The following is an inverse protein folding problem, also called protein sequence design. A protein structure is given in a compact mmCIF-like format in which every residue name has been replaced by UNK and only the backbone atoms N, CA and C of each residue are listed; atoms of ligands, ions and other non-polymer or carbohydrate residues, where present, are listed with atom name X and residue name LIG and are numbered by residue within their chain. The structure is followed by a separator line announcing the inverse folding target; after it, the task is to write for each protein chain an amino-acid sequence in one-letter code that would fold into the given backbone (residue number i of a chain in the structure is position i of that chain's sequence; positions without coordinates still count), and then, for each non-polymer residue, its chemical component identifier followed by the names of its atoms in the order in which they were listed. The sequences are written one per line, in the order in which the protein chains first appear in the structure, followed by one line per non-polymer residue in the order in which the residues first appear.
data_IF_640684338711
#
_entry.id   IF_640684338711
#
_cell.length_a   1.000
_cell.length_b   1.000
_cell.length_c   1.000
_cell.angle_alpha   90.00
_cell.angle_beta   90.00
_cell.angle_gamma   90.00
#
_symmetry.space_group_name_H-M   'P 1'
#
loop_
_entity.id
_entity.type
_entity.pdbx_description
1 polymer ?
#
# COMPACT_ATOMS: atom_id res chain seq x y z
N UNK A 1 -60.51 16.64 16.70
CA UNK A 1 -60.29 15.31 17.19
C UNK A 1 -60.43 14.00 16.30
N UNK A 2 -59.34 13.34 16.03
CA UNK A 2 -59.07 11.80 15.40
C UNK A 2 -59.62 12.17 14.46
N UNK A 3 -59.05 11.59 12.73
CA UNK A 3 -57.72 10.13 12.80
C UNK A 3 -57.21 10.96 11.09
N UNK A 4 -56.13 10.23 10.88
CA UNK A 4 -55.67 8.69 10.42
C UNK A 4 -54.14 9.40 9.80
N UNK A 5 -53.01 8.70 9.94
CA UNK A 5 -51.94 9.31 9.27
C UNK A 5 -52.10 8.06 7.44
N UNK A 6 -51.12 9.29 6.92
CA UNK A 6 -50.96 9.09 5.57
C UNK A 6 -49.52 8.80 4.79
N UNK A 7 -49.66 7.26 4.71
CA UNK A 7 -48.58 6.75 3.81
C UNK A 7 -47.37 7.10 2.90
N UNK A 8 -46.30 6.53 3.15
CA UNK A 8 -45.14 6.38 2.34
C UNK A 8 -44.80 6.13 1.04
N UNK A 9 -44.33 7.12 0.68
CA UNK A 9 -43.82 7.51 -0.65
C UNK A 9 -42.54 7.96 -1.22
N UNK A 10 -41.60 7.17 -1.65
CA UNK A 10 -41.61 6.05 -2.43
C UNK A 10 -40.03 6.76 -3.56
N UNK A 11 -39.15 5.85 -4.06
CA UNK A 11 -37.93 6.29 -5.02
C UNK A 11 -37.15 4.82 -5.45
N UNK A 12 -37.98 4.43 -6.58
CA UNK A 12 -37.39 3.51 -7.27
C UNK A 12 -36.07 3.28 -8.01
N UNK A 13 -35.33 1.73 -7.45
CA UNK A 13 -34.52 1.46 -8.72
C UNK A 13 -34.57 1.34 -9.65
N UNK A 14 -33.61 1.89 -10.80
CA UNK A 14 -34.29 1.39 -12.50
C UNK A 14 -33.35 0.41 -12.38
N UNK A 15 -32.92 -0.90 -13.00
CA UNK A 15 -32.29 -2.06 -13.54
C UNK A 15 -31.94 -1.94 -15.03
N UNK A 16 -30.84 -2.07 -16.11
CA UNK A 16 -31.03 -1.75 -17.11
C UNK A 16 -30.39 -3.51 -17.20
N UNK A 17 -30.82 -4.12 -18.56
CA UNK A 17 -30.39 -5.27 -18.17
C UNK A 17 -29.52 -5.63 -19.59
N UNK A 18 -28.23 -6.01 -19.62
CA UNK A 18 -27.76 -6.24 -20.73
C UNK A 18 -27.17 -7.99 -21.29
N UNK A 19 -27.49 -7.76 -22.58
CA UNK A 19 -27.32 -9.29 -23.13
C UNK A 19 -25.99 -9.53 -22.79
N UNK A 20 -25.51 -11.18 -23.15
CA UNK A 20 -24.46 -12.17 -22.73
C UNK A 20 -24.50 -12.52 -24.64
N UNK A 21 -22.81 -12.51 -24.36
CA UNK A 21 -22.39 -13.00 -26.44
C UNK A 21 -21.61 -14.27 -25.80
N UNK A 22 -21.97 -15.00 -26.45
CA UNK A 22 -21.52 -16.36 -26.28
C UNK A 22 -19.94 -16.77 -27.05
N UNK A 23 -18.59 -17.34 -26.90
CA UNK A 23 -18.26 -17.34 -28.01
C UNK A 23 -16.99 -17.88 -27.52
N UNK A 24 -16.86 -19.40 -28.15
CA UNK A 24 -16.08 -20.59 -27.74
C UNK A 24 -14.81 -20.69 -26.92
N UNK A 25 -14.44 -22.14 -26.45
CA UNK A 25 -13.82 -22.88 -25.60
C UNK A 25 -12.04 -23.44 -25.81
N UNK A 26 -11.63 -23.92 -25.29
CA UNK A 26 -10.74 -25.16 -25.08
C UNK A 26 -9.41 -24.56 -26.13
N UNK A 27 -8.25 -24.55 -25.47
CA UNK A 27 -7.27 -25.28 -25.93
C UNK A 27 -6.28 -25.72 -24.46
N UNK A 28 -6.60 -27.26 -24.30
CA UNK A 28 -5.19 -27.87 -23.20
C UNK A 28 -4.51 -28.48 -23.94
N UNK A 29 -3.51 -28.82 -23.46
CA UNK A 29 -2.09 -29.52 -23.52
C UNK A 29 -0.87 -28.96 -22.72
N UNK A 30 -0.93 -29.80 -21.42
CA UNK A 30 -0.41 -30.90 -21.13
C UNK A 30 1.19 -31.03 -21.16
N UNK A 31 1.82 -30.98 -19.94
CA UNK A 31 2.99 -31.69 -19.85
C UNK A 31 3.83 -31.54 -18.41
N UNK A 32 3.31 -32.89 -18.19
CA UNK A 32 4.41 -33.73 -16.99
C UNK A 32 4.52 -33.08 -15.91
N UNK A 33 3.92 -34.19 -15.01
CA UNK A 33 3.90 -33.56 -13.15
C UNK A 33 5.65 -34.89 -13.10
N UNK A 34 6.09 -34.06 -12.50
CA UNK A 34 7.58 -34.71 -11.75
C UNK A 34 7.02 -34.69 -9.80
N UNK A 35 6.83 -36.14 -9.69
CA UNK A 35 6.86 -36.64 -8.13
C UNK A 35 7.91 -36.46 -7.42
N UNK A 36 7.51 -35.85 -6.49
CA UNK A 36 8.15 -35.24 -4.67
C UNK A 36 7.93 -36.04 -4.19
N UNK A 37 9.09 -37.14 -3.34
CA UNK A 37 9.10 -38.04 -2.23
C UNK A 37 8.93 -37.54 -1.22
N UNK A 38 7.84 -37.74 -0.39
CA UNK A 38 7.40 -36.97 1.46
C UNK A 38 8.43 -37.80 1.92
N UNK A 39 9.06 -37.12 2.84
CA UNK A 39 10.11 -37.55 3.88
C UNK A 39 9.03 -37.10 5.42
N UNK A 40 8.34 -37.62 5.71
CA UNK A 40 8.36 -37.75 7.25
C UNK A 40 9.00 -38.16 8.20
N UNK A 41 9.46 -37.61 9.05
CA UNK A 41 10.71 -37.92 10.16
C UNK A 41 9.05 -37.42 11.28
N UNK A 42 9.02 -38.58 12.10
CA UNK A 42 8.18 -38.39 12.94
C UNK A 42 9.20 -37.90 14.35
N UNK A 43 9.15 -37.32 15.15
CA UNK A 43 10.00 -37.68 16.72
C UNK A 43 9.07 -37.46 17.59
N UNK A 44 8.76 -38.65 18.01
CA UNK A 44 8.45 -38.80 19.51
C UNK A 44 8.52 -38.17 20.68
N UNK A 45 8.30 -37.45 21.62
CA UNK A 45 8.40 -37.20 22.75
C UNK A 45 7.89 -37.88 23.88
N UNK A 46 8.54 -38.24 24.31
CA UNK A 46 7.94 -39.38 25.97
C UNK A 46 7.31 -38.55 26.67
N UNK A 47 6.31 -38.61 27.56
CA UNK A 47 6.13 -38.17 28.58
C UNK A 47 6.93 -38.85 29.53
N UNK A 48 7.35 -38.14 30.80
CA UNK A 48 6.76 -38.72 31.95
C UNK A 48 6.52 -37.44 33.01
N UNK A 49 5.66 -37.91 34.10
CA UNK A 49 5.15 -37.08 34.91
C UNK A 49 5.52 -37.36 36.36
N UNK A 50 5.42 -36.15 37.19
CA UNK A 50 5.04 -36.45 38.51
C UNK A 50 4.48 -35.05 39.01
N UNK A 51 3.93 -34.67 39.94
CA UNK A 51 2.61 -35.57 40.66
C UNK A 51 2.82 -34.60 41.68
N UNK A 52 1.85 -34.25 42.10
CA UNK A 52 1.13 -33.48 44.11
C UNK A 52 1.29 -31.89 43.70
N UNK A 53 -0.28 -31.61 43.70
CA UNK A 53 -0.79 -31.22 45.18
C UNK A 53 -0.61 -30.49 46.01
N UNK A 54 -1.52 -29.49 46.52
CA UNK A 54 -2.94 -28.88 46.78
C UNK A 54 -2.86 -27.65 47.48
N UNK A 55 -4.43 -26.97 47.22
CA UNK A 55 -4.78 -26.19 48.31
C UNK A 55 -4.37 -24.90 48.57
N UNK A 56 -4.99 -24.05 49.09
CA UNK A 56 -6.77 -23.71 49.22
C UNK A 56 -6.63 -21.97 49.06
N UNK A 57 -8.06 -21.56 48.61
CA UNK A 57 -8.77 -20.70 49.31
C UNK A 57 -8.25 -19.32 49.93
N UNK A 58 -8.56 -18.02 49.24
CA UNK A 58 -9.07 -16.62 49.79
C UNK A 58 -10.00 -15.86 48.90
N UNK A 59 -10.86 -15.83 49.08
CA UNK A 59 -12.15 -15.25 48.35
C UNK A 59 -12.41 -13.75 49.15
N UNK A 60 -12.17 -12.40 48.65
CA UNK A 60 -13.06 -11.54 48.86
C UNK A 60 -13.16 -10.43 47.40
N UNK A 61 -14.38 -10.74 46.68
CA UNK A 61 -15.17 -9.54 45.89
C UNK A 61 -15.81 -8.63 47.08
N UNK A 62 -15.67 -7.01 46.69
CA UNK A 62 -17.08 -6.79 46.13
C UNK A 62 -16.18 -5.47 45.36
N UNK A 63 -16.91 -4.84 43.79
CA UNK A 63 -17.44 -3.33 43.90
C UNK A 63 -17.28 -2.78 42.11
N UNK A 64 -18.39 -2.94 41.83
CA UNK A 64 -18.27 -2.44 40.09
C UNK A 64 -17.92 -1.00 40.25
N UNK A 65 -17.39 -0.62 38.59
CA UNK A 65 -17.99 0.81 37.95
C UNK A 65 -17.02 0.68 36.94
N UNK A 66 -17.55 0.59 36.00
CA UNK A 66 -17.45 1.39 34.28
C UNK A 66 -17.04 2.49 34.55
N UNK A 67 -16.67 3.59 33.57
CA UNK A 67 -16.57 4.25 32.36
C UNK A 67 -15.30 4.57 31.68
N UNK A 68 -15.28 4.39 30.57
CA UNK A 68 -15.13 5.25 28.91
C UNK A 68 -13.89 5.81 28.96
N UNK A 69 -13.20 5.16 28.20
CA UNK A 69 -11.82 6.16 26.90
C UNK A 69 -11.97 7.54 27.09
N UNK A 70 -10.98 7.91 27.48
CA UNK A 70 -10.44 9.69 26.70
C UNK A 70 -9.11 9.57 26.11
N UNK A 71 -9.14 9.77 25.18
CA UNK A 71 -8.52 10.57 24.14
C UNK A 71 -8.60 11.86 24.17
N UNK A 72 -8.01 12.24 23.71
CA UNK A 72 -7.41 14.44 23.82
C UNK A 72 -7.77 14.49 22.69
N UNK A 73 -8.70 15.12 22.17
CA UNK A 73 -9.14 16.16 20.97
C UNK A 73 -8.21 17.58 21.07
N UNK A 74 -7.21 17.85 19.65
CA UNK A 74 -6.77 18.97 20.07
C UNK A 74 -7.93 20.13 19.30
N UNK A 75 -8.06 21.03 19.60
CA UNK A 75 -8.94 21.96 19.65
C UNK A 75 -8.43 22.90 18.18
N UNK A 76 -9.56 23.55 16.85
CA UNK A 76 -9.04 24.52 15.99
C UNK A 76 -10.68 24.94 16.19
N UNK A 77 -11.36 26.16 16.73
CA UNK A 77 -11.86 26.86 16.16
C UNK A 77 -12.16 27.57 15.20
N UNK A 78 -13.55 27.63 14.25
CA UNK A 78 -13.91 28.66 13.13
C UNK A 78 -15.30 29.21 13.21
N UNK A 79 -15.52 30.37 13.21
CA UNK A 79 -16.88 30.62 13.32
C UNK A 79 -16.76 32.44 13.54
N UNK A 80 -16.86 32.96 12.11
CA UNK A 80 -17.35 34.91 12.16
C UNK A 80 -18.87 35.26 12.52
N UNK A 81 -19.81 36.68 12.65
CA UNK A 81 -19.63 36.91 11.59
C UNK A 81 -19.83 38.74 11.52
N UNK A 82 -20.09 39.14 10.60
CA UNK A 82 -20.78 40.19 10.39
C UNK A 82 -20.60 41.69 10.04
N UNK A 83 -21.32 42.90 8.73
CA UNK A 83 -21.59 44.00 8.95
C UNK A 83 -20.40 44.96 8.33
N UNK A 84 -20.90 46.18 7.78
CA UNK A 84 -21.38 46.26 6.66
C UNK A 84 -20.76 47.51 5.86
N UNK A 85 -20.92 47.66 4.70
CA UNK A 85 -21.61 49.50 3.67
C UNK A 85 -20.45 49.86 2.45
N UNK A 86 -20.26 48.89 1.36
CA UNK A 86 -21.10 50.54 0.27
C UNK A 86 -20.31 51.35 0.11
N UNK A 87 -19.36 51.10 -1.05
CA UNK A 87 -20.20 52.65 -2.04
C UNK A 87 -19.24 52.27 -3.93
N UNK A 88 -20.26 52.50 -4.32
CA UNK A 88 -19.69 53.07 -5.85
C UNK A 88 -18.28 52.99 -6.63
N UNK A 89 -18.33 52.16 -8.05
CA UNK A 89 -18.06 52.70 -9.47
C UNK A 89 -17.29 53.12 -9.89
N UNK A 90 -17.02 52.76 -11.32
CA UNK A 90 -16.74 53.38 -12.53
C UNK A 90 -15.86 52.45 -13.00
N UNK A 91 -15.90 51.56 -14.37
CA UNK A 91 -14.66 51.30 -15.48
C UNK A 91 -13.97 52.36 -16.27
N UNK A 92 -13.13 52.18 -16.70
CA UNK A 92 -13.17 53.35 -18.09
C UNK A 92 -12.30 51.94 -19.16
N UNK A 93 -12.94 52.10 -20.35
CA UNK A 93 -12.35 51.88 -21.47
C UNK A 93 -10.93 51.91 -22.02
N UNK A 94 -10.28 51.10 -22.28
CA UNK A 94 -9.25 51.73 -23.23
C UNK A 94 -8.53 50.83 -24.80
N UNK A 95 -9.28 50.66 -25.65
CA UNK A 95 -8.65 50.77 -26.89
C UNK A 95 -7.83 49.93 -27.01
N UNK A 96 -8.21 49.37 -28.28
CA UNK A 96 -7.25 47.95 -29.14
C UNK A 96 -5.65 49.08 -30.00
N UNK A 97 -4.93 48.33 -29.75
CA UNK A 97 -4.13 48.61 -31.25
C UNK A 97 -3.29 47.68 -31.32
N UNK A 98 -3.11 46.62 -32.02
CA UNK A 98 -2.51 46.03 -33.41
C UNK A 98 -1.04 46.40 -33.48
N UNK A 99 0.06 45.69 -33.66
CA UNK A 99 1.33 45.94 -34.73
C UNK A 99 1.93 43.94 -34.52
N UNK A 100 2.36 43.42 -35.31
CA UNK A 100 2.65 42.51 -35.66
C UNK A 100 4.57 42.18 -35.65
N UNK A 101 4.61 40.96 -35.20
CA UNK A 101 6.44 40.72 -35.06
C UNK A 101 6.32 39.63 -34.91
N UNK A 102 7.01 38.34 -35.82
CA UNK A 102 7.70 37.21 -36.39
C UNK A 102 7.92 36.84 -35.26
N UNK A 103 8.23 35.50 -34.97
CA UNK A 103 9.18 34.86 -34.07
C UNK A 103 8.58 33.14 -33.51
N UNK A 104 7.99 32.20 -34.28
CA UNK A 104 7.87 31.25 -34.05
C UNK A 104 8.89 30.59 -34.21
N UNK A 105 10.02 30.68 -32.62
CA UNK A 105 10.78 29.64 -32.62
C UNK A 105 10.68 28.62 -31.71
N UNK A 106 10.72 27.44 -33.29
CA UNK A 106 10.50 26.18 -32.58
C UNK A 106 11.09 25.51 -31.84
N UNK A 107 10.39 25.96 -30.53
CA UNK A 107 11.02 24.89 -29.55
C UNK A 107 11.01 23.47 -29.85
N UNK A 108 11.67 22.70 -29.48
CA UNK A 108 12.00 21.79 -29.37
C UNK A 108 11.07 20.74 -29.21
N UNK A 109 9.48 20.21 -30.14
CA UNK A 109 8.84 19.22 -29.09
C UNK A 109 10.02 18.23 -27.99
N UNK A 110 10.17 18.64 -27.08
CA UNK A 110 10.53 17.86 -26.09
C UNK A 110 9.86 16.40 -25.95
N UNK A 111 10.15 15.39 -26.52
CA UNK A 111 9.54 14.18 -26.52
C UNK A 111 9.20 13.52 -25.05
N UNK A 112 8.60 14.20 -24.62
CA UNK A 112 8.21 13.58 -23.15
C UNK A 112 8.32 12.23 -22.91
N UNK A 113 8.63 11.79 -22.17
CA UNK A 113 7.84 10.55 -21.60
C UNK A 113 6.79 10.27 -21.00
N UNK A 114 5.71 9.78 -21.88
CA UNK A 114 4.29 10.41 -21.61
C UNK A 114 3.90 9.12 -20.84
N UNK A 115 4.10 7.79 -20.81
CA UNK A 115 3.88 6.36 -20.86
C UNK A 115 4.66 5.67 -19.63
N UNK A 116 3.92 5.19 -18.47
CA UNK A 116 4.88 4.41 -17.63
C UNK A 116 5.72 3.35 -17.82
N UNK A 117 5.10 2.24 -19.43
CA UNK A 117 6.23 1.35 -19.49
C UNK A 117 7.60 2.12 -20.48
N UNK A 118 6.91 3.39 -21.01
CA UNK A 118 8.45 4.35 -21.82
C UNK A 118 9.30 4.72 -20.91
N UNK A 119 8.79 4.87 -19.21
CA UNK A 119 9.77 5.49 -18.04
C UNK A 119 10.57 4.46 -17.58
N UNK A 120 9.62 3.42 -17.51
CA UNK A 120 10.88 2.21 -16.87
C UNK A 120 11.27 1.98 -17.74
N UNK A 121 11.16 1.64 -19.41
CA UNK A 121 12.27 1.37 -20.25
C UNK A 121 13.39 2.42 -20.70
N UNK A 122 13.03 3.96 -19.87
CA UNK A 122 13.95 4.33 -20.18
C UNK A 122 15.12 4.72 -18.94
N UNK A 123 14.76 4.42 -17.81
CA UNK A 123 15.18 4.47 -16.04
C UNK A 123 16.33 3.44 -16.02
N UNK A 124 17.05 3.99 -14.87
CA UNK A 124 18.55 2.98 -14.75
C UNK A 124 17.73 1.27 -13.81
N UNK A 125 16.37 1.65 -13.19
CA UNK A 125 15.43 0.25 -12.73
C UNK A 125 15.22 -0.41 -14.01
N UNK A 126 14.75 -0.16 -14.88
CA UNK A 126 14.14 -0.89 -16.37
C UNK A 126 15.59 -1.50 -16.26
N UNK A 127 16.91 -1.49 -16.41
CA UNK A 127 17.89 -1.85 -16.80
C UNK A 127 18.81 -3.17 -15.97
N UNK A 128 18.39 -3.11 -14.54
CA UNK A 128 18.69 -3.57 -13.39
C UNK A 128 17.68 -4.88 -13.10
N UNK A 129 16.72 -4.96 -14.23
CA UNK A 129 15.54 -5.85 -14.16
C UNK A 129 15.00 -6.09 -15.16
N UNK A 130 14.13 -7.46 -14.99
CA UNK A 130 12.92 -7.63 -16.11
C UNK A 130 11.74 -7.84 -15.71
N UNK A 131 11.41 -7.23 -13.88
CA UNK A 131 10.18 -6.85 -13.72
C UNK A 131 10.18 -5.54 -12.56
N UNK A 132 9.25 -5.39 -13.00
CA UNK A 132 8.90 -3.45 -12.14
C UNK A 132 7.43 -3.50 -11.38
N UNK A 133 7.37 -2.93 -10.43
CA UNK A 133 6.45 -2.50 -10.03
C UNK A 133 6.53 -1.34 -9.82
N UNK A 134 6.08 -0.57 -10.99
CA UNK A 134 5.85 1.45 -10.94
C UNK A 134 4.67 2.09 -10.00
N UNK A 135 5.04 2.83 -9.42
CA UNK A 135 4.35 3.76 -8.74
C UNK A 135 4.36 4.99 -8.99
N UNK A 136 3.00 5.34 -9.02
CA UNK A 136 3.47 6.84 -9.70
C UNK A 136 2.23 7.70 -8.88
N UNK A 137 2.77 8.27 -7.49
CA UNK A 137 1.53 8.85 -7.20
C UNK A 137 0.99 10.51 -7.22
N UNK A 138 -0.18 11.30 -6.47
CA UNK A 138 -0.93 12.22 -6.69
C UNK A 138 -1.08 12.63 -5.79
N UNK A 139 -0.41 13.16 -4.52
CA UNK A 139 -0.55 13.46 -3.16
C UNK A 139 -0.49 11.89 -2.62
N UNK A 140 -1.55 11.47 -1.81
CA UNK A 140 -1.53 10.35 -0.99
C UNK A 140 -2.01 9.40 -2.15
N UNK A 141 -2.71 9.54 -2.90
CA UNK A 141 -3.42 8.55 -4.20
C UNK A 141 -1.89 7.91 -4.99
N UNK A 142 -2.02 6.80 -5.68
CA UNK A 142 -1.30 6.25 -6.78
C UNK A 142 -2.15 5.98 -7.38
N UNK A 143 -1.22 5.28 -8.98
CA UNK A 143 -1.52 4.70 -9.47
C UNK A 143 -0.34 3.47 -9.52
N UNK A 144 -0.23 1.95 -9.63
CA UNK A 144 0.44 0.80 -9.30
C UNK A 144 0.32 0.14 -10.61
N UNK A 145 1.67 -0.34 -11.23
CA UNK A 145 1.29 -1.14 -12.35
C UNK A 145 2.33 -2.27 -12.09
N UNK A 146 1.51 -3.42 -12.66
CA UNK A 146 2.97 -4.49 -12.72
C UNK A 146 3.88 -4.53 -14.41
N UNK A 147 4.96 -4.33 -14.45
CA UNK A 147 5.68 -4.14 -15.85
C UNK A 147 6.94 -5.55 -15.88
N UNK A 148 6.07 -6.34 -16.89
CA UNK A 148 7.29 -7.23 -17.83
C UNK A 148 8.57 -6.77 -18.58
N UNK A 149 9.51 -7.23 -19.02
CA UNK A 149 10.08 -6.93 -20.18
C UNK A 149 9.85 -7.68 -21.13
N UNK A 150 9.63 -7.46 -22.26
CA UNK A 150 9.79 -8.81 -23.79
C UNK A 150 11.47 -8.69 -23.65
N UNK A 151 11.34 -9.90 -24.64
CA UNK A 151 12.63 -10.46 -24.92
C UNK A 151 13.14 -8.97 -26.00
N UNK A 152 12.47 -8.04 -26.39
CA UNK A 152 13.08 -7.23 -27.68
C UNK A 152 13.47 -6.05 -27.12
N UNK A 153 13.23 -5.86 -25.42
CA UNK A 153 13.88 -4.73 -24.52
C UNK A 153 12.70 -4.01 -24.30
N UNK A 154 11.34 -3.70 -24.72
CA UNK A 154 10.01 -3.23 -24.36
C UNK A 154 9.37 -3.78 -23.38
N UNK A 155 8.83 -2.93 -22.46
CA UNK A 155 7.96 -3.35 -21.48
C UNK A 155 6.24 -3.81 -21.85
N UNK A 156 5.79 -4.90 -21.09
CA UNK A 156 4.35 -4.94 -21.06
C UNK A 156 3.96 -4.25 -19.76
N UNK A 157 2.89 -3.47 -19.32
CA UNK A 157 1.76 -2.98 -18.71
C UNK A 157 0.63 -4.02 -18.40
N UNK A 158 0.87 -4.93 -17.59
CA UNK A 158 0.80 -6.19 -17.16
C UNK A 158 -0.91 -5.91 -16.68
N UNK A 159 -1.10 -4.98 -15.61
CA UNK A 159 -2.48 -4.65 -14.99
C UNK A 159 -1.54 -3.22 -14.28
N UNK A 160 -2.27 -2.71 -14.16
CA UNK A 160 -3.08 -1.16 -13.49
C UNK A 160 -3.95 -1.32 -12.43
N UNK A 161 -3.35 -0.55 -11.22
CA UNK A 161 -4.58 -0.64 -10.01
C UNK A 161 -4.46 0.73 -9.32
N UNK A 162 -5.47 1.24 -8.71
CA UNK A 162 -5.43 2.23 -7.98
C UNK A 162 -4.88 2.18 -6.41
N UNK A 163 -4.12 2.98 -5.80
CA UNK A 163 -3.96 2.79 -4.53
C UNK A 163 -2.87 3.67 -3.80
N UNK A 164 -2.46 3.50 -2.65
CA UNK A 164 -2.32 4.75 -1.65
C UNK A 164 -1.30 4.74 -1.55
N UNK A 165 -0.29 6.27 -1.62
CA UNK A 165 0.90 6.01 -0.49
C UNK A 165 0.88 6.96 0.81
N UNK A 166 1.97 6.95 1.06
CA UNK A 166 1.74 7.82 3.07
C UNK A 166 1.04 9.05 2.94
N UNK A 167 0.13 9.54 4.10
CA UNK A 167 -0.29 11.05 3.97
C UNK A 167 0.24 11.90 3.63
N UNK A 168 1.78 12.09 3.71
CA UNK A 168 2.88 12.97 3.08
C UNK A 168 3.27 12.65 1.57
N UNK A 169 2.39 11.87 1.01
CA UNK A 169 2.63 11.88 -0.29
C UNK A 169 4.42 10.87 -0.76
N UNK A 170 4.80 11.29 -2.04
CA UNK A 170 6.24 10.72 -2.13
C UNK A 170 7.31 11.92 -2.19
N UNK A 171 8.39 11.28 -1.47
CA UNK A 171 9.48 12.17 -1.31
C UNK A 171 10.68 11.35 -0.42
N UNK A 172 11.33 12.28 -0.19
CA UNK A 172 12.19 11.83 1.23
C UNK A 172 11.63 11.77 2.57
N UNK A 173 12.08 10.19 2.62
CA UNK A 173 11.45 9.86 4.04
C UNK A 173 12.63 9.74 5.27
N UNK A 174 11.89 9.54 6.14
CA UNK A 174 12.79 9.49 7.39
C UNK A 174 11.83 8.22 8.70
N UNK A 175 12.32 7.84 9.83
CA UNK A 175 11.81 7.38 10.60
C UNK A 175 10.56 8.18 11.66
N UNK A 176 9.63 7.92 11.53
CA UNK A 176 8.43 8.54 11.99
C UNK A 176 7.65 9.28 11.11
N UNK A 177 7.91 9.63 9.59
CA UNK A 177 7.46 10.48 8.58
C UNK A 177 6.49 9.38 8.11
N UNK A 178 5.33 10.46 7.63
CA UNK A 178 4.49 9.84 7.17
C UNK A 178 4.63 10.23 5.12
N UNK A 179 5.99 10.05 4.93
CA UNK A 179 6.19 9.98 3.37
C UNK A 179 6.99 8.70 3.02
N UNK A 180 6.08 8.59 1.78
CA UNK A 180 6.87 7.56 1.24
C UNK A 180 8.09 7.70 0.45
N UNK A 181 9.10 6.88 0.21
CA UNK A 181 10.30 7.53 -0.32
C UNK A 181 10.34 7.09 -1.65
N UNK A 182 10.36 8.15 -2.49
CA UNK A 182 10.58 8.18 -4.08
C UNK A 182 11.95 7.60 -4.36
N UNK A 183 12.46 6.56 -4.96
CA UNK A 183 13.14 6.05 -5.36
C UNK A 183 13.35 4.52 -6.36
N UNK A 184 14.25 4.03 -5.88
CA UNK A 184 13.80 2.25 -6.49
C UNK A 184 14.82 1.25 -5.58
N UNK A 185 14.44 0.03 -5.56
CA UNK A 185 14.52 -0.90 -4.69
C UNK A 185 14.22 -2.05 -4.82
N UNK A 186 14.99 -3.00 -4.61
CA UNK A 186 14.77 -4.53 -4.89
C UNK A 186 13.57 -4.80 -4.17
N UNK A 187 12.26 -5.43 -4.10
CA UNK A 187 11.47 -6.34 -3.48
C UNK A 187 11.60 -7.41 -3.17
N UNK A 188 11.75 -7.55 -1.56
CA UNK A 188 11.78 -8.36 -0.35
C UNK A 188 10.99 -9.18 -0.33
N UNK A 189 11.32 -10.66 0.79
CA UNK A 189 10.01 -11.86 0.99
C UNK A 189 8.56 -11.04 1.51
N UNK A 190 7.47 -11.79 1.01
CA UNK A 190 6.44 -11.50 1.19
C UNK A 190 5.85 -12.32 2.65
N UNK A 191 4.95 -11.73 3.37
CA UNK A 191 4.37 -12.34 4.42
C UNK A 191 2.92 -11.88 4.65
N UNK A 192 2.43 -12.23 6.01
CA UNK A 192 1.23 -12.18 6.33
C UNK A 192 0.39 -12.73 7.18
N UNK A 193 -0.81 -12.32 7.83
CA UNK A 193 -1.73 -13.32 8.60
C UNK A 193 -2.56 -13.88 7.73
N UNK A 194 -2.79 -13.74 6.19
CA UNK A 194 -3.24 -14.80 5.31
C UNK A 194 -2.75 -15.83 5.03
N UNK A 195 -3.26 -16.98 4.63
CA UNK A 195 -2.10 -18.08 4.06
C UNK A 195 -1.55 -17.63 3.15
N UNK A 196 -0.36 -18.00 2.39
CA UNK A 196 0.37 -17.69 1.08
C UNK A 196 -0.73 -17.67 0.16
N UNK A 197 -0.72 -16.75 -0.90
CA UNK A 197 -1.59 -16.96 -2.22
C UNK A 197 -1.13 -17.58 -3.67
N UNK A 198 0.08 -18.27 -3.09
CA UNK A 198 1.00 -18.92 -4.07
C UNK A 198 1.83 -18.16 -4.61
N UNK A 199 2.69 -17.16 -3.82
CA UNK A 199 3.77 -16.44 -4.41
C UNK A 199 5.07 -17.20 -4.28
N UNK A 200 5.90 -16.66 -5.51
CA UNK A 200 6.73 -17.17 -5.83
C UNK A 200 8.21 -16.95 -4.96
N UNK A 201 7.91 -16.04 -4.33
CA UNK A 201 8.63 -15.42 -3.12
C UNK A 201 8.90 -16.04 -1.83
N UNK A 202 9.89 -15.93 -0.79
CA UNK A 202 10.08 -16.82 0.57
C UNK A 202 8.67 -16.05 0.91
N UNK A 203 7.68 -16.40 1.76
CA UNK A 203 6.73 -15.95 2.45
C UNK A 203 6.84 -16.02 4.07
N UNK A 204 6.33 -15.68 4.99
CA UNK A 204 6.50 -15.44 5.89
C UNK A 204 5.14 -15.35 6.73
N UNK A 205 4.17 -16.50 7.34
CA UNK A 205 3.57 -16.57 7.94
C UNK A 205 3.39 -15.97 9.08
N UNK A 206 3.05 -14.61 9.49
CA UNK A 206 2.83 -13.67 10.65
C UNK A 206 2.06 -14.44 11.72
N UNK A 207 2.47 -14.17 12.95
CA UNK A 207 1.70 -14.80 14.29
C UNK A 207 2.44 -13.63 15.58
N UNK A 208 1.59 -14.33 16.13
CA UNK A 208 1.79 -13.00 17.38
C UNK A 208 2.76 -12.50 17.89
N UNK A 209 4.57 -13.08 17.36
CA UNK A 209 5.71 -12.47 17.77
C UNK A 209 6.10 -12.03 17.26
N UNK A 210 5.19 -11.61 15.89
CA UNK A 210 5.96 -11.35 14.84
C UNK A 210 6.07 -9.48 14.74
N UNK A 211 7.46 -8.88 14.70
CA UNK A 211 7.59 -8.00 14.91
C UNK A 211 8.66 -8.00 13.78
N UNK A 212 8.33 -5.97 13.39
CA UNK A 212 9.29 -5.62 12.58
C UNK A 212 9.96 -4.34 13.48
N UNK A 213 11.41 -4.70 13.33
CA UNK A 213 12.15 -3.84 14.76
C UNK A 213 12.61 -2.64 13.98
N UNK A 214 11.85 -1.18 14.48
CA UNK A 214 11.66 -0.17 13.99
C UNK A 214 12.53 1.17 15.48
N UNK A 215 13.09 0.58 16.28
CA UNK A 215 13.76 1.37 17.10
C UNK A 215 15.48 1.43 16.88
N UNK A 216 15.92 2.69 16.08
CA UNK A 216 16.73 3.00 15.50
C UNK A 216 18.09 2.49 16.80
N UNK A 217 18.50 1.91 17.70
CA UNK A 217 19.06 1.71 18.74
C UNK A 217 19.02 0.49 18.78
N UNK A 218 18.59 -0.54 18.39
CA UNK A 218 17.85 -2.00 18.41
C UNK A 218 19.22 -2.68 17.05
N UNK A 219 19.70 -3.33 17.52
CA UNK A 219 20.41 -4.09 16.29
C UNK A 219 20.36 -4.88 15.14
N UNK A 220 18.93 -4.97 15.28
CA UNK A 220 17.89 -5.72 14.42
C UNK A 220 17.07 -4.26 13.85
N UNK A 221 17.86 -3.10 13.94
CA UNK A 221 16.84 -2.24 13.43
C UNK A 221 16.79 -2.21 11.75
N UNK A 222 15.18 -2.07 11.14
CA UNK A 222 14.62 -2.14 10.17
C UNK A 222 15.00 -3.30 9.77
N UNK A 223 14.30 -4.95 10.51
CA UNK A 223 14.38 -5.98 10.21
C UNK A 223 13.14 -6.56 11.15
N UNK A 224 12.72 -7.97 10.66
CA UNK A 224 11.77 -8.95 10.55
C UNK A 224 12.54 -10.04 11.86
N UNK A 225 11.84 -9.59 13.41
CA UNK A 225 12.25 -10.71 14.18
C UNK A 225 11.22 -11.18 14.75
N UNK A 226 11.43 -12.41 15.29
CA UNK A 226 9.93 -12.99 16.36
C UNK A 226 10.65 -12.79 17.57
N UNK A 227 9.98 -11.90 18.73
CA UNK A 227 9.93 -10.90 19.82
C UNK A 227 9.01 -11.30 20.77
N UNK A 228 9.30 -11.63 21.74
CA UNK A 228 7.60 -11.81 22.84
C UNK A 228 7.27 -10.90 23.12
N UNK A 229 8.22 -9.69 23.29
CA UNK A 229 7.61 -8.31 23.59
C UNK A 229 7.98 -7.52 22.17
N UNK A 230 7.02 -6.91 21.38
CA UNK A 230 7.15 -5.73 20.42
C UNK A 230 6.41 -4.88 20.83
N UNK A 231 6.76 -3.43 21.24
CA UNK A 231 6.42 -2.54 21.96
C UNK A 231 6.74 -1.30 21.09
N UNK A 232 6.17 -0.58 20.83
CA UNK A 232 6.56 0.92 20.49
C UNK A 232 8.04 1.33 20.61
N UNK A 233 9.04 1.62 20.14
CA UNK A 233 8.53 2.10 18.77
C UNK A 233 9.08 1.11 17.49
N UNK A 234 9.15 -0.34 17.67
CA UNK A 234 8.85 -1.55 17.16
C UNK A 234 7.41 -1.62 16.68
N UNK A 235 7.24 -2.41 15.65
CA UNK A 235 5.51 -2.65 14.80
C UNK A 235 5.52 -4.06 15.06
N UNK A 236 4.31 -4.64 15.83
CA UNK A 236 3.68 -5.34 16.18
C UNK A 236 3.27 -5.99 14.86
N UNK A 237 3.32 -6.84 13.73
CA UNK A 237 2.62 -6.81 12.57
C UNK A 237 1.22 -7.43 12.91
N UNK A 238 1.42 -8.40 13.57
CA UNK A 238 -0.15 -8.69 13.93
C UNK A 238 -1.17 -8.09 14.24
N UNK A 239 -0.98 -7.22 14.67
CA UNK A 239 -2.13 -6.28 15.02
C UNK A 239 -2.51 -5.48 14.13
N UNK A 240 -2.13 -5.68 12.53
CA UNK A 240 -2.62 -5.32 11.31
C UNK A 240 -3.31 -6.10 10.64
N UNK A 241 -4.17 -6.96 11.25
CA UNK A 241 -4.29 -8.43 10.38
C UNK A 241 -4.99 -8.13 9.42
N UNK A 242 -6.00 -6.73 9.06
CA UNK A 242 -6.45 -6.43 7.97
C UNK A 242 -5.37 -6.36 6.78
N UNK A 243 -4.26 -5.06 7.22
CA UNK A 243 -3.57 -4.24 6.30
C UNK A 243 -2.88 -5.29 6.07
N UNK A 244 -1.91 -6.19 7.07
CA UNK A 244 -0.89 -6.96 6.26
C UNK A 244 -1.44 -8.76 6.06
N UNK A 245 -2.52 -8.65 5.86
CA UNK A 245 -3.25 -9.49 5.42
C UNK A 245 -2.33 -10.92 3.99
N UNK A 246 -2.07 -9.41 3.57
CA UNK A 246 -1.38 -10.17 2.66
C UNK A 246 0.05 -8.61 2.65
N UNK A 247 1.31 -9.06 2.44
CA UNK A 247 2.33 -7.80 2.77
C UNK A 247 3.79 -8.17 1.96
N UNK A 248 4.18 -7.26 1.37
CA UNK A 248 5.70 -7.45 0.68
C UNK A 248 6.81 -6.48 1.30
N UNK A 249 7.98 -6.84 1.18
CA UNK A 249 8.91 -6.26 2.05
C UNK A 249 9.55 -5.54 0.58
N UNK A 250 9.30 -3.69 1.29
CA UNK A 250 10.36 -2.90 0.03
C UNK A 250 11.73 -2.86 0.84
N UNK A 251 12.41 -3.18 -0.31
CA UNK A 251 14.10 -3.20 0.31
C UNK A 251 14.86 -1.64 0.83
N UNK A 252 13.87 -0.80 1.22
CA UNK A 252 14.36 0.71 1.84
C UNK A 252 14.94 0.14 2.86
N UNK A 253 15.97 1.07 3.03
CA UNK A 253 16.95 1.30 4.13
C UNK A 253 17.73 -0.28 4.27
N UNK A 254 17.86 -1.15 3.23
CA UNK A 254 18.52 -2.55 3.69
C UNK A 254 20.21 -2.46 3.91
N UNK A 255 20.62 -0.96 4.41
CA UNK A 255 21.79 -1.39 5.08
C UNK A 255 21.96 -1.00 6.56
N UNK A 256 20.32 -0.73 6.86
CA UNK A 256 19.81 -0.60 8.18
C UNK A 256 20.26 0.97 9.04
N UNK A 257 20.65 1.68 8.60
CA UNK A 257 21.06 2.77 8.56
C UNK A 257 19.97 3.28 9.77
N UNK A 258 20.82 3.82 11.06
CA UNK A 258 19.79 4.51 12.19
C UNK A 258 19.04 5.45 11.81
N UNK A 259 17.12 5.61 11.90
CA UNK A 259 16.62 6.67 11.45
C UNK A 259 16.40 7.10 10.21
N UNK A 260 17.29 6.02 9.19
CA UNK A 260 16.77 6.45 7.46
C UNK A 260 15.45 5.72 7.04
N UNK A 261 14.65 5.37 8.24
CA UNK A 261 13.35 4.66 7.81
C UNK A 261 13.28 3.09 8.07
N UNK A 262 12.38 2.48 8.33
CA UNK A 262 11.84 1.16 8.79
C UNK A 262 10.35 0.84 8.49
N UNK A 263 9.91 -0.67 7.75
CA UNK A 263 9.20 -0.86 8.00
C UNK A 263 8.18 -0.28 6.13
N UNK A 264 9.15 -0.43 5.64
CA UNK A 264 8.59 -0.17 3.94
C UNK A 264 8.01 -1.02 3.31
N UNK A 265 6.51 -0.89 3.33
CA UNK A 265 5.95 -2.08 2.67
C UNK A 265 4.99 -2.29 1.59
N UNK A 266 4.48 -2.99 1.01
CA UNK A 266 3.20 -3.01 -0.58
C UNK A 266 2.31 -3.69 0.55
N UNK A 267 1.39 -3.33 0.90
CA UNK A 267 0.27 -3.98 1.78
C UNK A 267 -1.53 -3.84 1.15
N UNK A 268 -1.92 -4.82 1.78
CA UNK A 268 -3.69 -4.29 1.78
C UNK A 268 -4.11 -3.25 2.50
N UNK A 269 -4.79 -2.67 2.10
CA UNK A 269 -5.41 -1.32 1.77
C UNK A 269 -6.95 -1.21 2.30
N UNK A 270 -7.06 -0.55 3.74
CA UNK A 270 -7.89 -0.34 4.47
C UNK A 270 -9.16 0.79 3.84
N UNK A 271 -8.84 1.18 2.85
CA UNK A 271 -9.29 2.34 1.97
C UNK A 271 -8.88 4.06 2.45
N UNK A 272 -7.49 4.25 3.02
CA UNK A 272 -7.32 5.80 3.77
C UNK A 272 -5.96 5.05 3.29
N UNK A 273 -5.09 6.61 3.08
CA UNK A 273 -3.67 6.75 3.00
C UNK A 273 -3.07 6.34 4.57
N UNK A 274 -1.79 5.72 4.21
CA UNK A 274 -1.09 5.17 5.60
C UNK A 274 0.04 5.70 5.71
N UNK A 275 0.74 5.43 7.15
CA UNK A 275 1.92 6.52 7.36
C UNK A 275 2.73 6.20 6.08
N UNK A 276 3.92 5.63 5.87
CA UNK A 276 4.74 5.36 5.01
C UNK A 276 4.88 4.12 4.08
N UNK A 277 4.16 3.93 3.43
CA UNK A 277 3.62 2.50 2.84
C UNK A 277 2.61 2.48 1.10
N UNK A 278 3.00 1.52 0.54
CA UNK A 278 1.88 1.26 -0.89
C UNK A 278 0.59 0.30 -0.48
N UNK A 279 -0.22 1.05 -0.56
CA UNK A 279 -1.42 0.32 -0.31
C UNK A 279 -2.51 -0.01 -1.54
N UNK A 280 -2.54 -1.43 -1.54
CA UNK A 280 -3.23 -1.80 -2.74
C UNK A 280 -4.90 -2.41 -2.19
N UNK A 281 -6.02 -2.64 -2.93
CA UNK A 281 -6.60 -3.76 -2.87
C UNK A 281 -6.24 -5.09 -2.67
N UNK A 282 -7.29 -5.92 -1.61
CA UNK A 282 -6.40 -7.34 -1.22
C UNK A 282 -6.33 -8.37 -2.92
N UNK A 283 -7.43 -7.94 -3.33
CA UNK A 283 -7.46 -9.29 -4.90
C UNK A 283 -5.89 -8.77 -5.46
N UNK A 284 -5.84 -6.74 -5.53
CA UNK A 284 -4.35 -6.70 -6.33
C UNK A 284 -3.53 -6.90 -5.85
N UNK A 285 -3.40 -7.29 -4.48
CA UNK A 285 -2.10 -7.58 -3.52
C UNK A 285 -1.74 -9.24 -3.70
N UNK A 286 -3.13 -9.63 -3.55
CA UNK A 286 -3.00 -11.39 -3.95
C UNK A 286 -2.82 -11.35 -5.56
N UNK A 287 -2.55 -10.77 -6.57
CA UNK A 287 -2.23 -11.16 -7.80
C UNK A 287 -1.18 -10.39 -7.81
N UNK A 288 -1.02 -9.56 -7.27
CA UNK A 288 0.62 -9.09 -7.13
C UNK A 288 1.72 -10.24 -6.38
N UNK A 289 1.16 -11.09 -5.21
CA UNK A 289 2.21 -11.77 -4.45
C UNK A 289 2.30 -12.74 -5.42
N UNK A 290 1.28 -13.32 -6.46
CA UNK A 290 0.98 -14.86 -7.13
C UNK A 290 2.31 -14.61 -8.41
N UNK A 291 2.38 -13.07 -8.73
CA UNK A 291 2.92 -12.93 -9.96
C UNK A 291 4.52 -12.28 -9.88
N UNK A 292 4.64 -11.84 -8.87
CA UNK A 292 6.04 -10.62 -8.45
C UNK A 292 7.11 -11.86 -8.33
N UNK A 293 8.53 -12.35 -9.09
CA UNK A 293 9.12 -12.88 -8.74
C UNK A 293 10.36 -12.54 -8.37
N UNK A 294 11.64 -13.65 -7.72
CA UNK A 294 12.42 -13.13 -7.23
C UNK A 294 13.44 -11.89 -8.23
N UNK A 295 14.02 -10.75 -8.07
CA UNK A 295 14.59 -10.08 -8.72
C UNK A 295 13.80 -8.96 -9.33
N UNK A 296 12.30 -9.00 -9.01
CA UNK A 296 11.61 -7.54 -9.07
C UNK A 296 11.84 -6.53 -8.20
N UNK A 297 11.73 -5.37 -8.69
CA UNK A 297 12.53 -3.98 -8.42
C UNK A 297 10.69 -3.09 -7.95
N UNK A 298 10.72 -2.50 -7.33
CA UNK A 298 9.27 -1.11 -7.43
C UNK A 298 10.25 -0.03 -7.34
N UNK A 299 9.59 0.50 -8.12
CA UNK A 299 10.59 2.12 -8.48
C UNK A 299 9.05 3.46 -8.29
N UNK A 300 9.09 4.29 -7.14
CA UNK A 300 8.11 4.98 -6.66
C UNK A 300 8.67 6.40 -6.50
N UNK A 301 7.48 7.03 -7.81
CA UNK A 301 7.84 8.37 -8.13
C UNK A 301 6.53 9.46 -7.68
N UNK A 302 6.42 10.46 -7.78
CA UNK A 302 5.39 11.63 -8.29
C UNK A 302 5.16 12.07 -9.52
N UNK A 303 5.74 11.20 -10.58
CA UNK A 303 5.14 11.71 -11.99
C UNK A 303 5.88 10.73 -12.68
N UNK A 304 5.35 10.38 -14.03
CA UNK A 304 5.79 9.63 -14.88
C UNK A 304 7.17 10.28 -15.27
N UNK A 305 7.74 11.07 -15.38
CA UNK A 305 8.95 11.31 -15.99
C UNK A 305 9.57 11.45 -15.12
N UNK A 306 9.69 11.36 -13.65
CA UNK A 306 10.70 10.94 -12.98
C UNK A 306 11.15 9.54 -12.15
N UNK A 307 9.92 8.75 -12.57
CA UNK A 307 10.49 7.52 -12.88
C UNK A 307 12.00 7.42 -13.52
N UNK A 308 11.60 8.05 -14.55
CA UNK A 308 12.82 7.60 -15.57
C UNK A 308 14.38 8.13 -14.88
N UNK A 309 14.47 8.31 -13.73
CA UNK A 309 15.49 8.91 -13.00
C UNK A 309 15.98 7.90 -12.62
N UNK A 310 15.12 7.09 -12.11
CA UNK A 310 15.85 5.47 -10.59
C UNK A 310 15.90 4.28 -11.82
#
# INVERSE_FOLDING_TARGET
MKRIPVAIVGCAVALVAGSAVAGSAARAARLDAVARPSLSASVDVSASGVGGAEQSAGQASPGGSTPAVSSPAASAPAGEPSRARGAAAQQPEATASSQPGSGTTDAPAQTGITTIPAAVAASPTGALTDQVVAVVASGSSAQVHLLNRRAAGSWDDEWAQSGFVGAGGVGRAHEGSSVTPAGSWPLGPAFGTGADPGTLLPYTQLNAGSCWVSDPGDPDYNSYAERDACDVPNLRMADFSEQYRYGLVIGQNAERAPGAGSASFVHVSNGAAGAASVALPQSAMASLLHEVHPGAHIVIASSIEELATY
#
